data_IF_431959114233
#
_entry.id   IF_431959114233
#
_cell.length_a   1.000
_cell.length_b   1.000
_cell.length_c   1.000
_cell.angle_alpha   90.00
_cell.angle_beta   90.00
_cell.angle_gamma   90.00
#
_symmetry.space_group_name_H-M   'P 1'
#
loop_
_entity.id
_entity.type
_entity.pdbx_description
1 polymer ?
#
# COMPACT_ATOMS: atom_id res chain seq x y z
N UNK A 1 -15.85 -15.05 -6.87
CA UNK A 1 -16.23 -14.34 -5.72
C UNK A 1 -15.79 -13.87 -4.78
N UNK A 2 -14.50 -14.71 -4.26
CA UNK A 2 -14.01 -14.22 -3.02
C UNK A 2 -13.22 -13.54 -2.99
N UNK A 3 -12.47 -13.05 -4.37
CA UNK A 3 -11.56 -11.79 -4.30
C UNK A 3 -11.90 -10.99 -3.64
N UNK A 4 -10.85 -10.42 -2.72
CA UNK A 4 -11.07 -9.18 -1.77
C UNK A 4 -10.38 -8.18 -2.98
N UNK A 5 -10.92 -6.88 -3.43
CA UNK A 5 -10.55 -5.47 -3.91
C UNK A 5 -11.74 -4.70 -3.58
N UNK A 6 -11.87 -3.25 -4.51
CA UNK A 6 -11.63 -2.23 -4.08
C UNK A 6 -10.80 -1.14 -3.63
N UNK A 7 -10.61 -0.84 -2.36
CA UNK A 7 -10.12 -0.09 -1.39
C UNK A 7 -9.50 1.05 -2.42
N UNK A 8 -10.59 2.12 -3.49
CA UNK A 8 -10.43 2.99 -4.46
C UNK A 8 -10.44 4.56 -3.01
N UNK A 9 -9.09 4.44 -2.46
CA UNK A 9 -8.92 5.23 -1.47
C UNK A 9 -7.19 5.60 -1.88
N UNK A 10 -6.97 6.99 -0.97
CA UNK A 10 -5.67 7.47 -0.70
C UNK A 10 -5.01 7.91 0.69
N UNK A 11 -4.25 7.38 1.44
CA UNK A 11 -3.78 7.88 2.44
C UNK A 11 -2.48 8.39 2.62
N UNK A 12 -1.79 9.54 3.22
CA UNK A 12 -0.44 9.60 3.16
C UNK A 12 -0.24 10.67 4.95
N UNK A 13 0.65 10.38 5.14
CA UNK A 13 1.36 10.73 6.45
C UNK A 13 2.52 10.50 6.99
N UNK A 14 3.02 11.21 8.17
CA UNK A 14 4.61 11.18 8.95
C UNK A 14 3.93 10.86 10.34
N UNK A 15 5.36 10.08 10.64
CA UNK A 15 5.52 9.95 11.80
C UNK A 15 5.92 11.33 12.39
N UNK A 16 5.66 11.93 13.63
CA UNK A 16 6.67 12.98 14.74
C UNK A 16 7.37 11.91 15.86
N UNK A 17 8.09 12.02 15.41
CA UNK A 17 9.40 11.50 16.71
C UNK A 17 9.84 12.32 17.29
N UNK A 18 9.48 13.81 18.04
CA UNK A 18 10.15 14.64 17.83
C UNK A 18 10.44 13.84 19.93
N UNK A 19 9.20 13.85 20.30
CA UNK A 19 9.03 13.41 21.68
C UNK A 19 10.31 12.19 22.02
N UNK A 20 10.40 11.11 20.48
CA UNK A 20 11.20 10.41 20.93
C UNK A 20 13.10 10.73 21.13
N UNK A 21 13.15 11.34 20.24
CA UNK A 21 14.67 12.10 19.98
C UNK A 21 15.00 13.19 21.61
N UNK A 22 13.72 13.26 21.46
CA UNK A 22 14.08 14.09 23.52
C UNK A 22 14.17 12.92 24.72
N UNK A 23 13.76 11.58 24.47
CA UNK A 23 14.04 11.31 25.60
C UNK A 23 15.70 10.45 25.15
N UNK A 24 15.60 10.28 23.78
CA UNK A 24 17.22 9.72 23.37
C UNK A 24 18.30 11.09 23.71
N UNK A 25 17.96 12.37 24.15
CA UNK A 25 18.77 13.15 24.03
C UNK A 25 19.62 13.69 23.14
N UNK A 26 18.67 13.18 21.86
CA UNK A 26 19.43 13.67 20.37
C UNK A 26 18.97 14.98 20.20
N UNK A 27 19.33 16.15 19.68
CA UNK A 27 19.36 17.28 19.33
C UNK A 27 19.60 17.25 17.43
N UNK A 28 18.42 17.84 16.85
CA UNK A 28 18.68 17.98 15.25
C UNK A 28 18.75 19.49 15.04
N UNK A 29 19.61 19.89 13.89
CA UNK A 29 19.36 21.07 13.74
C UNK A 29 19.27 20.98 11.66
N UNK A 30 18.38 21.98 11.39
CA UNK A 30 17.36 21.52 10.21
C UNK A 30 18.05 22.92 9.31
N UNK A 31 19.15 23.11 8.55
CA UNK A 31 19.37 23.86 7.71
C UNK A 31 18.33 24.06 6.09
N UNK A 32 17.10 24.77 5.82
CA UNK A 32 16.27 24.94 4.49
C UNK A 32 16.14 25.94 3.86
N UNK A 33 16.27 26.17 2.46
CA UNK A 33 16.07 27.15 1.39
C UNK A 33 14.99 27.54 1.61
N UNK A 34 13.53 26.89 1.44
CA UNK A 34 12.12 26.86 1.33
C UNK A 34 11.27 26.57 2.80
N UNK A 35 10.40 27.07 2.51
CA UNK A 35 9.48 26.93 4.06
C UNK A 35 8.34 25.19 3.75
N UNK A 36 8.61 24.70 2.95
CA UNK A 36 8.20 23.40 3.10
C UNK A 36 9.39 22.37 2.42
N UNK A 37 10.88 22.55 3.08
CA UNK A 37 11.75 21.88 2.12
C UNK A 37 12.03 20.34 3.10
N UNK A 38 11.38 21.07 3.83
CA UNK A 38 11.27 19.76 5.39
C UNK A 38 10.20 19.16 5.71
N UNK A 39 9.31 20.00 5.01
CA UNK A 39 7.61 19.28 5.58
C UNK A 39 7.62 17.68 5.82
N UNK A 40 8.20 17.07 5.37
CA UNK A 40 8.22 15.20 5.77
C UNK A 40 9.03 14.84 7.05
N UNK A 41 9.50 15.89 7.42
CA UNK A 41 10.91 15.79 8.97
C UNK A 41 10.13 14.78 9.63
N UNK A 42 10.52 14.14 10.43
CA UNK A 42 10.30 13.30 11.61
C UNK A 42 10.31 14.06 13.09
N UNK A 43 11.22 14.91 12.95
CA UNK A 43 11.25 15.88 14.43
C UNK A 43 10.62 17.25 14.61
N UNK A 44 9.58 16.97 14.12
CA UNK A 44 8.60 17.77 14.34
C UNK A 44 6.93 17.80 13.48
N UNK A 45 5.67 18.08 14.19
CA UNK A 45 4.91 17.80 13.76
C UNK A 45 4.93 18.74 12.37
N UNK A 46 3.80 18.72 11.47
CA UNK A 46 3.46 19.40 10.58
C UNK A 46 2.78 21.20 10.57
N UNK A 47 3.52 21.87 10.08
CA UNK A 47 2.66 22.98 10.21
C UNK A 47 1.46 23.30 9.93
N UNK A 48 0.24 24.22 9.71
CA UNK A 48 -0.98 24.31 9.10
C UNK A 48 -0.99 24.73 7.90
N UNK A 49 0.13 25.50 7.48
CA UNK A 49 0.71 25.73 5.90
C UNK A 49 0.84 24.07 5.27
N UNK A 50 1.74 23.69 6.09
CA UNK A 50 2.34 21.78 5.30
C UNK A 50 1.03 21.41 5.72
N UNK A 51 -0.03 21.13 6.50
CA UNK A 51 -1.06 19.69 6.73
C UNK A 51 -2.35 20.49 5.68
N UNK A 52 -2.06 21.46 5.94
CA UNK A 52 -3.40 22.22 4.16
C UNK A 52 -2.73 21.37 2.89
N UNK A 53 -1.26 22.01 2.46
CA UNK A 53 -0.91 21.14 1.55
C UNK A 53 -0.90 20.08 1.11
N UNK A 54 -0.59 19.21 2.15
CA UNK A 54 -0.66 17.92 2.25
C UNK A 54 -1.98 16.93 2.14
N UNK A 55 -3.43 17.91 2.49
CA UNK A 55 -4.78 17.49 2.22
C UNK A 55 -4.99 18.11 0.98
N UNK A 56 -4.71 19.25 0.55
CA UNK A 56 -4.76 19.30 -1.01
C UNK A 56 -4.34 18.38 -2.15
N UNK A 57 -2.81 17.97 -1.93
CA UNK A 57 -2.57 16.81 -2.48
C UNK A 57 -3.14 15.94 -2.66
N UNK A 58 -3.46 15.50 -1.34
CA UNK A 58 -3.91 13.83 -1.27
C UNK A 58 -5.32 14.04 -2.16
N UNK A 59 -6.45 14.98 -1.96
CA UNK A 59 -7.50 15.57 -2.73
C UNK A 59 -7.52 15.39 -4.61
N UNK A 60 -6.43 16.13 -5.11
CA UNK A 60 -5.88 16.08 -6.01
C UNK A 60 -5.77 14.56 -6.84
N UNK A 61 -4.85 13.62 -6.02
CA UNK A 61 -4.64 11.91 -5.91
C UNK A 61 -6.41 11.51 -6.42
N UNK A 62 -6.60 11.62 -4.82
CA UNK A 62 -7.67 10.87 -4.85
C UNK A 62 -8.78 11.54 -5.78
N UNK A 63 -9.22 12.76 -6.42
CA UNK A 63 -10.32 12.59 -7.29
C UNK A 63 -9.64 12.00 -8.51
N UNK A 64 -8.31 12.22 -9.14
CA UNK A 64 -7.85 11.19 -10.01
C UNK A 64 -8.08 10.27 -9.95
N UNK A 65 -7.87 9.51 -9.17
CA UNK A 65 -8.21 7.96 -8.78
C UNK A 65 -9.26 7.60 -9.25
N UNK A 66 -10.42 8.48 -9.14
CA UNK A 66 -11.88 8.37 -8.88
C UNK A 66 -12.58 8.32 -10.29
N UNK A 67 -11.67 9.34 -10.57
CA UNK A 67 -11.66 9.85 -12.57
C UNK A 67 -11.37 8.53 -13.56
N UNK A 68 -10.15 7.98 -12.96
CA UNK A 68 -9.66 6.46 -14.16
C UNK A 68 -10.28 5.40 -13.64
N UNK A 69 -10.97 5.13 -12.21
CA UNK A 69 -12.20 4.46 -12.18
C UNK A 69 -13.66 4.51 -12.89
N UNK A 70 -14.03 5.41 -12.86
CA UNK A 70 -15.22 6.37 -13.57
C UNK A 70 -15.18 5.83 -14.82
N UNK A 71 -13.99 6.65 -15.76
CA UNK A 71 -13.45 6.40 -17.28
C UNK A 71 -13.63 4.70 -17.36
N UNK A 72 -12.86 4.32 -16.58
CA UNK A 72 -12.18 2.86 -17.03
C UNK A 72 -13.28 1.88 -16.95
N UNK A 73 -14.58 2.35 -16.14
CA UNK A 73 -15.63 1.62 -15.89
C UNK A 73 -16.97 1.96 -16.28
N UNK A 74 -17.06 3.04 -17.13
CA UNK A 74 -18.11 3.45 -17.48
C UNK A 74 -19.20 4.20 -16.89
N UNK A 75 -18.28 4.51 -15.73
CA UNK A 75 -19.82 4.75 -14.29
C UNK A 75 -19.75 6.61 -14.23
N UNK A 76 -20.95 6.86 -14.09
CA UNK A 76 -20.82 8.26 -13.73
C UNK A 76 -20.09 8.51 -12.43
N UNK A 77 -19.36 9.89 -12.34
CA UNK A 77 -18.38 10.28 -10.93
C UNK A 77 -18.98 9.99 -9.80
N UNK A 78 -20.87 9.93 -9.56
CA UNK A 78 -21.35 9.81 -8.26
C UNK A 78 -21.86 8.47 -8.03
N UNK A 79 -21.82 7.48 -9.17
CA UNK A 79 -21.21 6.03 -8.88
C UNK A 79 -19.77 5.67 -8.38
N UNK A 80 -18.81 5.93 -8.83
CA UNK A 80 -17.47 6.02 -8.42
C UNK A 80 -16.99 6.14 -7.21
N UNK A 81 -17.72 7.25 -6.59
CA UNK A 81 -17.33 8.10 -5.36
C UNK A 81 -18.51 7.11 -4.56
N UNK A 82 -19.46 6.63 -4.88
CA UNK A 82 -20.28 5.57 -3.99
C UNK A 82 -19.49 4.47 -3.86
N UNK A 83 -18.61 3.83 -4.76
CA UNK A 83 -17.77 2.78 -4.97
C UNK A 83 -16.29 3.11 -4.10
N UNK A 84 -15.99 4.16 -4.13
CA UNK A 84 -14.72 5.04 -3.19
C UNK A 84 -14.24 4.96 -1.45
N UNK A 85 -13.84 5.81 -1.32
CA UNK A 85 -13.58 6.31 0.45
C UNK A 85 -12.91 5.23 0.85
N UNK A 86 -11.72 4.20 0.41
CA UNK A 86 -10.77 3.29 0.49
C UNK A 86 -12.28 2.09 1.19
N UNK A 87 -13.31 1.87 0.74
CA UNK A 87 -14.26 0.36 0.83
C UNK A 87 -13.69 -0.25 0.29
N UNK A 88 -13.64 -1.58 0.75
CA UNK A 88 -12.95 -3.05 0.06
C UNK A 88 -14.69 -3.99 0.15
N UNK A 89 -14.69 -4.89 -0.78
CA UNK A 89 -15.22 -5.45 -1.52
C UNK A 89 -14.98 -6.82 -1.45
N UNK A 90 -15.91 -7.72 -1.84
CA UNK A 90 -15.47 -9.46 -1.72
C UNK A 90 -16.20 -8.69 -3.52
N UNK A 91 -15.39 -9.59 -4.32
CA UNK A 91 -15.85 -9.86 -5.73
C UNK A 91 -16.97 -9.95 -6.45
N UNK A 92 -18.06 -10.69 -5.72
CA UNK A 92 -19.62 -10.24 -5.43
C UNK A 92 -20.13 -9.56 -5.68
N UNK A 93 -19.70 -8.67 -4.31
CA UNK A 93 -20.61 -7.31 -4.38
C UNK A 93 -19.95 -5.83 -5.18
N UNK A 94 -18.10 -5.94 -5.88
CA UNK A 94 -17.74 -5.26 -6.65
C UNK A 94 -18.25 -5.77 -8.38
N UNK A 95 -18.38 -7.08 -8.32
CA UNK A 95 -19.81 -6.83 -9.36
C UNK A 95 -20.97 -6.42 -9.42
N UNK A 96 -21.97 -6.52 -8.26
CA UNK A 96 -22.92 -5.49 -8.45
C UNK A 96 -22.79 -4.13 -8.65
N UNK A 97 -21.47 -3.52 -8.26
CA UNK A 97 -20.60 -2.15 -8.04
C UNK A 97 -20.55 -2.03 -9.58
N UNK A 98 -20.47 -2.95 -10.26
CA UNK A 98 -19.75 -2.46 -12.11
C UNK A 98 -18.30 -2.31 -11.70
N UNK A 99 -17.11 -2.59 -10.25
CA UNK A 99 -15.84 -2.64 -10.33
C UNK A 99 -15.42 -3.78 -11.22
N UNK A 100 -16.07 -5.02 -11.07
CA UNK A 100 -15.64 -5.66 -12.04
C UNK A 100 -16.49 -6.31 -13.32
N UNK A 101 -16.15 -7.34 -14.29
CA UNK A 101 -17.29 -7.47 -15.46
C UNK A 101 -17.44 -8.77 -15.01
N UNK A 102 -16.91 -9.98 -14.57
CA UNK A 102 -17.18 -10.87 -14.44
C UNK A 102 -16.51 -11.93 -13.48
N UNK A 103 -17.29 -12.61 -12.54
CA UNK A 103 -16.74 -13.57 -11.68
C UNK A 103 -16.28 -15.14 -12.45
N UNK A 104 -14.32 -15.21 -11.94
CA UNK A 104 -14.21 -16.50 -12.65
C UNK A 104 -12.59 -16.78 -11.91
N UNK A 105 -11.65 -17.09 -13.01
CA UNK A 105 -10.33 -17.18 -12.18
C UNK A 105 -9.46 -17.07 -13.50
N UNK A 106 -8.41 -16.99 -13.55
CA UNK A 106 -7.35 -17.06 -14.44
C UNK A 106 -7.63 -17.71 -15.84
N UNK A 107 -8.13 -19.03 -15.95
CA UNK A 107 -8.52 -20.20 -16.85
C UNK A 107 -9.40 -19.43 -17.52
N UNK A 108 -10.25 -18.50 -17.12
CA UNK A 108 -12.07 -17.59 -17.67
C UNK A 108 -10.92 -16.86 -18.28
N UNK A 109 -9.91 -15.78 -17.62
CA UNK A 109 -9.70 -14.68 -18.12
C UNK A 109 -8.88 -14.84 -19.45
N UNK A 110 -8.12 -16.04 -19.52
CA UNK A 110 -7.59 -16.51 -20.94
C UNK A 110 -8.36 -16.59 -22.01
N UNK A 111 -9.53 -17.75 -21.34
CA UNK A 111 -10.49 -18.10 -22.26
C UNK A 111 -11.41 -16.71 -23.31
N UNK A 112 -11.68 -15.42 -22.47
CA UNK A 112 -12.30 -14.66 -22.91
C UNK A 112 -11.24 -13.57 -23.75
N UNK A 113 -9.95 -13.22 -23.35
CA UNK A 113 -8.99 -12.94 -24.21
C UNK A 113 -8.61 -13.66 -25.36
N UNK A 114 -8.49 -14.66 -25.71
CA UNK A 114 -8.45 -15.53 -26.44
C UNK A 114 -9.67 -15.58 -27.68
N UNK A 115 -11.00 -15.50 -26.90
CA UNK A 115 -11.67 -15.09 -27.74
C UNK A 115 -11.85 -13.40 -28.56
N UNK A 116 -11.83 -12.55 -28.04
CA UNK A 116 -11.18 -11.09 -28.20
C UNK A 116 -10.48 -11.02 -29.27
N UNK A 117 -9.32 -11.54 -29.26
CA UNK A 117 -7.94 -11.72 -30.10
C UNK A 117 -8.15 -12.63 -31.08
N UNK A 118 -9.08 -13.45 -31.14
CA UNK A 118 -9.38 -14.08 -32.52
C UNK A 118 -8.20 -15.59 -32.37
N UNK A 119 -7.77 -15.91 -31.63
CA UNK A 119 -6.82 -17.00 -31.31
C UNK A 119 -7.44 -18.53 -31.02
N UNK A 120 -7.17 -19.38 -31.23
CA UNK A 120 -7.46 -20.64 -31.16
C UNK A 120 -7.71 -20.83 -29.81
N UNK A 121 -8.88 -21.46 -29.00
CA UNK A 121 -9.03 -21.96 -27.70
C UNK A 121 -8.36 -23.15 -27.25
N UNK A 122 -7.41 -23.83 -28.01
CA UNK A 122 -6.66 -25.31 -28.22
C UNK A 122 -4.88 -24.28 -28.19
N UNK A 123 -4.92 -23.23 -28.85
CA UNK A 123 -3.41 -22.26 -28.95
C UNK A 123 -2.50 -22.56 -27.39
N UNK A 124 -1.21 -23.07 -27.88
CA UNK A 124 -0.57 -23.42 -26.77
C UNK A 124 -0.05 -21.70 -25.42
N UNK A 125 -0.44 -22.04 -24.21
CA UNK A 125 0.05 -20.90 -23.51
C UNK A 125 1.42 -20.68 -23.11
N UNK A 126 2.53 -20.32 -23.72
CA UNK A 126 3.52 -20.36 -22.78
C UNK A 126 3.47 -19.21 -21.47
N UNK A 127 3.39 -19.59 -20.52
CA UNK A 127 3.76 -18.75 -19.34
C UNK A 127 5.37 -17.64 -19.16
N UNK A 128 5.46 -16.81 -19.41
CA UNK A 128 6.64 -16.28 -19.36
C UNK A 128 6.35 -15.39 -18.32
N UNK A 129 7.54 -16.02 -17.42
CA UNK A 129 7.83 -14.51 -16.06
C UNK A 129 8.26 -13.99 -16.01
N UNK A 130 7.76 -12.45 -16.45
CA UNK A 130 8.61 -11.45 -16.78
C UNK A 130 8.90 -10.41 -15.00
N UNK A 131 10.17 -11.06 -14.71
CA UNK A 131 10.57 -10.20 -13.63
C UNK A 131 9.42 -11.20 -12.21
N UNK A 132 10.14 -11.15 -11.76
CA UNK A 132 9.57 -12.06 -10.17
C UNK A 132 9.48 -10.44 -9.42
N UNK A 133 8.49 -10.30 -8.69
CA UNK A 133 8.26 -9.12 -7.85
C UNK A 133 8.94 -9.53 -6.59
N UNK A 134 10.22 -10.00 -6.53
CA UNK A 134 11.09 -10.05 -4.85
C UNK A 134 10.17 -8.85 -4.28
N UNK A 135 9.97 -9.61 -3.29
CA UNK A 135 9.28 -8.31 -2.13
C UNK A 135 7.68 -7.92 -1.95
N UNK A 136 7.54 -7.09 -1.22
CA UNK A 136 6.69 -6.38 -1.19
C UNK A 136 5.65 -5.77 -2.63
N UNK A 137 4.13 -6.48 -2.40
CA UNK A 137 3.51 -5.58 -3.54
C UNK A 137 3.35 -3.97 -3.10
N UNK A 138 3.10 -3.07 -4.02
CA UNK A 138 3.11 -1.18 -4.46
C UNK A 138 2.11 -0.88 -2.99
N UNK A 139 1.40 -1.22 -2.63
CA UNK A 139 0.74 -0.75 -1.63
C UNK A 139 1.56 -1.66 -0.13
N UNK A 140 2.17 -2.99 0.05
CA UNK A 140 2.78 -3.00 0.66
C UNK A 140 4.34 -2.47 0.97
N UNK A 141 4.61 -2.02 0.35
CA UNK A 141 5.77 -1.02 0.23
C UNK A 141 5.56 -0.28 0.71
N UNK A 142 4.05 1.04 0.25
CA UNK A 142 3.97 1.92 0.84
C UNK A 142 3.63 1.63 2.18
N UNK A 143 2.83 0.93 2.67
CA UNK A 143 2.09 0.57 4.05
C UNK A 143 4.02 0.49 4.98
N UNK A 144 4.99 -0.36 4.03
CA UNK A 144 6.23 -0.57 4.99
C UNK A 144 6.94 0.73 5.11
N UNK A 145 7.26 1.50 4.18
CA UNK A 145 7.94 2.55 3.64
C UNK A 145 7.41 3.71 5.14
N UNK A 146 6.26 3.58 5.29
CA UNK A 146 5.30 4.81 6.10
C UNK A 146 5.69 3.93 7.45
N UNK A 147 6.02 2.33 7.88
CA UNK A 147 6.42 1.96 9.05
C UNK A 147 7.49 1.03 9.30
N UNK A 148 8.64 1.50 8.24
CA UNK A 148 9.66 1.07 8.35
C UNK A 148 10.42 1.98 8.79
N UNK A 149 11.78 1.54 9.80
CA UNK A 149 12.46 2.33 10.05
C UNK A 149 13.79 2.71 9.24
N UNK A 150 13.96 3.67 9.34
CA UNK A 150 15.17 4.04 8.31
C UNK A 150 16.31 3.13 9.22
N UNK A 151 16.80 2.24 8.56
CA UNK A 151 17.65 1.00 8.65
C UNK A 151 19.41 1.22 9.46
N UNK A 152 19.05 2.65 9.14
CA UNK A 152 20.69 3.07 8.99
C UNK A 152 20.48 3.90 10.66
N UNK A 153 20.16 4.15 11.17
CA UNK A 153 19.83 4.59 12.24
C UNK A 153 19.73 4.23 13.84
N UNK A 154 19.57 2.68 13.62
CA UNK A 154 19.75 1.46 14.98
C UNK A 154 21.10 0.96 14.83
N UNK A 155 21.83 0.85 14.09
CA UNK A 155 23.00 0.25 14.39
C UNK A 155 24.34 0.98 14.47
N UNK A 156 23.90 2.05 14.46
CA UNK A 156 24.90 2.89 15.44
C UNK A 156 25.00 3.20 16.69
N UNK A 157 23.57 2.84 17.26
CA UNK A 157 22.93 3.09 18.54
C UNK A 157 23.64 1.68 19.16
N UNK A 158 23.87 0.87 18.27
CA UNK A 158 24.41 -0.48 19.58
C UNK A 158 25.63 -0.42 20.62
N UNK A 159 26.17 0.25 20.63
CA UNK A 159 27.27 1.56 21.54
C UNK A 159 25.93 1.67 22.90
N UNK A 160 25.19 1.84 23.17
CA UNK A 160 24.28 2.34 23.59
C UNK A 160 24.44 1.45 25.19
N UNK A 161 24.62 2.84 26.78
CA UNK A 161 24.68 2.40 27.83
C UNK A 161 23.48 2.12 28.14
N UNK A 162 23.57 1.26 29.26
CA UNK A 162 22.32 0.76 29.94
C UNK A 162 20.73 0.91 30.13
N UNK A 163 21.12 2.38 30.01
CA UNK A 163 19.39 2.84 30.34
C UNK A 163 18.80 2.46 28.81
N UNK A 164 19.33 2.50 27.99
CA UNK A 164 18.93 2.67 26.30
C UNK A 164 18.67 0.91 26.07
N UNK A 165 18.67 0.10 26.36
CA UNK A 165 18.16 -1.50 27.07
C UNK A 165 16.59 -1.46 26.25
N UNK A 166 15.64 -1.22 27.19
CA UNK A 166 14.34 -1.71 27.30
C UNK A 166 13.63 -0.65 25.48
N UNK A 167 14.04 0.41 25.50
CA UNK A 167 14.10 1.26 24.14
C UNK A 167 14.42 0.62 23.46
N UNK A 168 15.79 -0.34 23.06
CA UNK A 168 16.05 -0.80 21.85
C UNK A 168 15.47 -2.27 21.86
N UNK A 169 15.22 -3.25 22.92
CA UNK A 169 14.58 -4.54 22.53
C UNK A 169 12.38 -3.79 22.73
N UNK A 170 12.28 -2.67 22.25
CA UNK A 170 10.98 -2.79 21.95
C UNK A 170 10.84 -1.66 20.65
N UNK A 171 11.90 -1.12 20.39
CA UNK A 171 12.28 -0.99 18.65
C UNK A 171 12.64 -2.31 17.76
N UNK A 172 13.09 -2.94 18.68
CA UNK A 172 13.44 -4.48 17.54
C UNK A 172 12.27 -5.66 17.93
N UNK A 173 11.16 -5.78 18.89
CA UNK A 173 10.02 -6.21 18.68
C UNK A 173 9.16 -6.10 17.78
N UNK A 174 8.78 -4.56 17.29
CA UNK A 174 8.12 -3.52 16.41
C UNK A 174 8.61 -3.92 14.91
N UNK A 175 9.51 -3.66 15.10
CA UNK A 175 11.02 -4.08 13.70
C UNK A 175 10.51 -5.13 13.51
N UNK A 176 10.43 -6.55 13.90
CA UNK A 176 10.17 -8.15 14.10
C UNK A 176 8.48 -8.03 13.55
N UNK A 177 7.65 -7.57 14.37
CA UNK A 177 6.39 -7.24 13.63
C UNK A 177 6.04 -6.85 12.28
N UNK A 178 6.90 -5.63 11.84
CA UNK A 178 6.85 -5.20 10.48
C UNK A 178 7.31 -6.09 9.55
N UNK A 179 8.59 -6.74 9.72
CA UNK A 179 9.25 -7.56 9.07
C UNK A 179 8.52 -9.04 8.66
N UNK A 180 7.75 -9.43 10.35
CA UNK A 180 7.12 -10.65 9.26
C UNK A 180 5.77 -10.45 8.18
N UNK A 181 5.37 -9.02 8.45
CA UNK A 181 4.34 -8.88 7.56
C UNK A 181 4.84 -8.54 5.85
N UNK A 182 6.45 -8.28 5.81
CA UNK A 182 7.40 -7.81 4.66
C UNK A 182 7.91 -8.97 4.07
N UNK A 183 7.75 -10.15 4.06
CA UNK A 183 8.51 -10.97 4.03
C UNK A 183 8.68 -11.81 2.46
N UNK A 184 8.07 -11.61 1.68
CA UNK A 184 7.61 -11.45 0.27
C UNK A 184 7.51 -12.83 -0.38
N UNK A 185 7.29 -14.12 1.26
CA UNK A 185 6.52 -15.11 0.34
C UNK A 185 5.00 -15.12 0.11
N UNK A 186 5.03 -15.88 -0.89
CA UNK A 186 3.31 -16.22 -1.70
C UNK A 186 2.46 -16.99 0.05
N UNK A 187 1.48 -15.97 0.70
CA UNK A 187 0.75 -16.16 1.67
C UNK A 187 0.24 -17.60 1.41
N UNK A 188 -0.45 -17.48 0.33
CA UNK A 188 -1.24 -18.50 -0.24
C UNK A 188 -0.75 -19.10 -1.35
N UNK A 189 -0.19 -20.08 -1.65
CA UNK A 189 -0.72 -20.86 -3.29
C UNK A 189 -1.50 -22.09 -3.16
N UNK A 190 -2.91 -21.82 -3.67
CA UNK A 190 -4.05 -22.81 -3.00
C UNK A 190 -3.79 -23.64 -4.55
N UNK A 191 -3.69 -25.22 -4.31
CA UNK A 191 -4.39 -25.88 -4.72
C UNK A 191 -5.52 -26.74 -4.20
N UNK A 192 -6.36 -26.62 -5.21
CA UNK A 192 -7.70 -27.93 -5.13
C UNK A 192 -8.99 -26.83 -4.83
N UNK A 193 -9.76 -27.28 -5.37
CA UNK A 193 -11.69 -27.65 -5.62
C UNK A 193 -11.76 -27.54 -3.90
N UNK A 194 -13.13 -26.33 -3.93
CA UNK A 194 -13.91 -27.17 -3.01
C UNK A 194 -15.23 -27.68 -3.38
N UNK A 195 -15.75 -28.92 -3.09
CA UNK A 195 -17.31 -29.41 -3.24
C UNK A 195 -17.78 -29.44 -2.21
N UNK A 196 -18.84 -28.48 -2.32
CA UNK A 196 -19.93 -28.46 -1.30
C UNK A 196 -21.13 -29.45 -1.51
N UNK A 197 -21.58 -29.89 -0.25
CA UNK A 197 -22.22 -30.76 -0.11
C UNK A 197 -24.06 -30.05 0.55
#
# INVERSE_FOLDING_TARGET
PLTVTGSIGIFSGKADLSGLYALLGLSTSTLRTHDRADMLASNRPFTADEEQAAKDTLRAYYDRFVSVVADGRELSMDAAYASAKGHVFLGGEALERKLVDAHGGLYRAIQEVRAQAGVDADAPIALSYVGGIDGLSGIQRLVASVFAPAEGALGAAATATPAAAPLLAKAQEILARVRAFGAGGPLALMPYTLEVQ
#
